data_IF_691737741186
#
_entry.id   IF_691737741186
#
_cell.length_a   1.000
_cell.length_b   1.000
_cell.length_c   1.000
_cell.angle_alpha   90.00
_cell.angle_beta   90.00
_cell.angle_gamma   90.00
#
_symmetry.space_group_name_H-M   'P 1'
#
loop_
_entity.id
_entity.type
_entity.pdbx_description
1 polymer ?
#
# COMPACT_ATOMS: atom_id res chain seq x y z
N UNK A 1 -11.26 5.70 5.17
CA UNK A 1 -10.70 6.85 5.82
C UNK A 1 -11.59 8.36 5.87
N UNK A 2 -13.19 7.84 5.74
CA UNK A 2 -14.01 9.01 5.47
C UNK A 2 -13.41 9.47 4.36
N UNK A 3 -14.22 11.21 4.16
CA UNK A 3 -13.60 12.11 3.17
C UNK A 3 -12.29 12.53 3.38
N UNK A 4 -11.42 11.89 3.89
CA UNK A 4 -9.72 11.95 3.81
C UNK A 4 -9.37 11.55 2.03
N UNK A 5 -10.04 10.35 1.87
CA UNK A 5 -9.43 9.24 0.93
C UNK A 5 -10.74 9.42 -0.24
N UNK A 6 -11.92 9.89 0.19
CA UNK A 6 -13.30 10.08 -0.81
C UNK A 6 -14.24 8.69 -0.36
N UNK A 7 -13.90 8.19 0.69
CA UNK A 7 -14.30 7.26 1.47
C UNK A 7 -15.80 7.53 2.13
N UNK A 8 -17.11 6.74 1.89
CA UNK A 8 -18.25 7.49 2.51
C UNK A 8 -18.05 6.69 4.10
N UNK A 9 -17.55 5.70 4.62
CA UNK A 9 -17.58 5.73 5.79
C UNK A 9 -16.62 6.59 6.68
N UNK A 10 -16.67 6.45 7.93
CA UNK A 10 -15.44 6.93 8.80
C UNK A 10 -15.89 5.90 10.05
N UNK A 11 -14.74 5.40 10.78
CA UNK A 11 -14.97 4.99 11.83
C UNK A 11 -13.74 4.94 12.89
N UNK A 12 -13.40 4.62 14.12
CA UNK A 12 -12.10 5.23 15.38
C UNK A 12 -10.86 5.06 14.32
N UNK A 13 -10.87 3.96 14.38
CA UNK A 13 -9.70 3.04 13.09
C UNK A 13 -9.40 3.49 12.49
N UNK A 14 -9.69 4.15 11.38
CA UNK A 14 -9.79 5.27 10.38
C UNK A 14 -9.00 7.21 10.69
N UNK A 15 -9.73 7.42 11.66
CA UNK A 15 -9.12 8.54 12.75
C UNK A 15 -7.57 8.36 13.13
N UNK A 16 -7.54 6.79 13.53
CA UNK A 16 -6.15 6.44 15.20
C UNK A 16 -5.13 6.47 13.39
N UNK A 17 -5.64 5.72 11.96
CA UNK A 17 -4.51 5.52 11.03
C UNK A 17 -3.99 7.29 10.44
N UNK A 18 -4.99 7.97 10.40
CA UNK A 18 -5.08 9.39 9.68
C UNK A 18 -4.16 10.34 10.68
N UNK A 19 -4.42 9.93 12.01
CA UNK A 19 -3.00 11.01 13.03
C UNK A 19 -2.03 10.23 12.87
N UNK A 20 -1.86 8.91 12.63
CA UNK A 20 -0.25 7.71 13.03
C UNK A 20 -0.20 8.36 11.27
N UNK A 21 -0.31 8.54 10.26
CA UNK A 21 0.24 9.27 8.94
C UNK A 21 0.29 10.36 9.09
N UNK A 22 0.21 11.33 9.71
CA UNK A 22 0.55 13.03 9.86
C UNK A 22 1.51 12.61 11.10
N UNK A 23 1.46 11.89 11.82
CA UNK A 23 2.28 12.08 13.21
C UNK A 23 3.83 11.26 12.32
N UNK A 24 3.72 10.45 11.29
CA UNK A 24 5.31 10.17 11.03
C UNK A 24 5.41 11.04 9.79
N UNK A 25 4.73 11.79 8.96
CA UNK A 25 5.38 12.59 7.86
C UNK A 25 4.64 11.46 6.58
N UNK A 26 3.63 10.72 6.61
CA UNK A 26 3.61 9.67 5.95
C UNK A 26 2.49 10.43 4.41
N UNK A 27 3.01 10.10 3.19
CA UNK A 27 2.16 10.22 2.19
C UNK A 27 1.65 9.07 1.69
N UNK A 28 0.03 9.43 1.99
CA UNK A 28 -1.14 8.44 1.34
C UNK A 28 -1.34 8.42 0.40
N UNK A 29 -0.65 7.14 -0.73
CA UNK A 29 -0.67 7.85 -2.18
C UNK A 29 -2.43 7.17 -3.03
N UNK A 30 -3.01 6.45 -2.21
CA UNK A 30 -4.50 6.26 -2.45
C UNK A 30 -5.52 7.82 -2.64
N UNK A 31 -4.88 8.45 -1.48
CA UNK A 31 -5.91 10.13 -1.98
C UNK A 31 -5.07 11.15 -2.89
N UNK A 32 -3.96 10.60 -3.11
CA UNK A 32 -3.05 11.78 -4.41
C UNK A 32 -3.66 10.84 -5.71
N UNK A 33 -3.38 9.60 -6.12
CA UNK A 33 -4.05 9.12 -7.30
C UNK A 33 -4.33 8.28 -7.51
N UNK A 34 -5.74 7.93 -6.60
CA UNK A 34 -6.85 7.38 -6.55
C UNK A 34 -8.17 7.44 -5.88
N UNK A 35 -8.24 9.00 -5.79
CA UNK A 35 -9.02 9.54 -4.55
C UNK A 35 -10.48 8.97 -4.72
N UNK A 36 -11.37 8.46 -3.81
CA UNK A 36 -12.74 8.17 -3.95
C UNK A 36 -13.05 6.56 -4.54
N UNK A 37 -11.36 6.18 -5.04
CA UNK A 37 -11.40 4.78 -5.53
C UNK A 37 -12.39 3.61 -4.78
N UNK A 38 -12.95 3.09 -4.74
CA UNK A 38 -12.86 1.92 -3.63
C UNK A 38 -12.04 0.41 -3.86
N UNK A 39 -11.59 0.39 -2.97
CA UNK A 39 -10.72 -1.26 -2.71
C UNK A 39 -11.33 -2.18 -2.61
N UNK A 40 -12.50 -1.76 -1.89
CA UNK A 40 -13.19 -3.20 -1.26
C UNK A 40 -14.91 -2.97 -1.85
N UNK A 41 -15.17 -4.23 -2.04
CA UNK A 41 -16.54 -4.42 -2.98
C UNK A 41 -17.40 -5.61 -1.93
N UNK A 42 -17.99 -5.44 -1.22
CA UNK A 42 -18.87 -6.31 -0.97
C UNK A 42 -20.29 -5.64 -0.05
N UNK A 43 -21.67 -5.93 -0.81
CA UNK A 43 -22.64 -5.00 0.22
C UNK A 43 -22.24 -3.52 0.01
N UNK A 44 -21.98 -2.97 -0.70
CA UNK A 44 -21.15 -1.37 -0.96
C UNK A 44 -20.00 -1.38 -1.37
N UNK A 45 -19.58 -0.40 -1.41
CA UNK A 45 -18.47 -0.25 -1.42
C UNK A 45 -17.26 0.43 -0.28
N UNK A 46 -16.01 0.35 0.04
CA UNK A 46 -15.21 0.93 1.04
C UNK A 46 -13.56 1.20 -0.02
N UNK A 47 -12.85 1.93 1.04
CA UNK A 47 -11.46 2.07 1.10
C UNK A 47 -10.31 1.76 2.26
N UNK A 48 -9.97 0.61 2.10
CA UNK A 48 -9.37 0.15 3.45
C UNK A 48 -8.05 -0.69 2.63
N UNK A 49 -7.77 -0.72 1.73
CA UNK A 49 -6.25 -1.03 1.32
C UNK A 49 -5.25 0.19 1.26
N UNK A 50 -4.45 0.48 1.26
CA UNK A 50 -3.52 1.58 0.99
C UNK A 50 -1.96 1.46 1.13
N UNK A 51 -1.73 2.22 0.13
CA UNK A 51 -0.01 2.24 0.09
C UNK A 51 0.04 3.76 0.46
N UNK A 52 1.53 3.67 1.09
CA UNK A 52 2.24 4.42 2.31
C UNK A 52 3.44 4.81 1.83
N UNK A 53 3.99 6.11 1.70
CA UNK A 53 5.58 6.10 1.95
C UNK A 53 6.09 7.84 2.76
N UNK A 54 6.97 7.80 2.86
CA UNK A 54 7.74 8.74 3.39
C UNK A 54 8.46 9.92 2.73
N UNK A 55 8.54 9.24 1.36
CA UNK A 55 9.28 9.93 0.88
C UNK A 55 8.21 10.37 -0.95
N UNK A 56 8.43 11.21 -1.57
CA UNK A 56 7.83 11.03 -3.35
C UNK A 56 8.39 9.97 -4.18
N UNK A 57 7.37 9.87 -5.02
CA UNK A 57 7.76 9.24 -5.89
C UNK A 57 7.82 9.84 -6.72
N UNK A 58 8.89 9.43 -7.97
CA UNK A 58 8.66 10.00 -9.14
C UNK A 58 7.74 9.49 -10.39
N UNK A 59 7.27 10.07 -11.36
CA UNK A 59 5.85 9.73 -11.86
C UNK A 59 5.10 8.38 -11.56
N UNK A 60 4.43 8.76 -10.46
CA UNK A 60 3.65 7.57 -9.47
C UNK A 60 2.56 7.77 -10.46
N UNK A 61 2.12 5.73 -10.74
CA UNK A 61 0.67 5.84 -10.99
C UNK A 61 0.15 4.66 -10.09
N UNK A 62 -1.22 4.81 -9.62
CA UNK A 62 -1.84 3.72 -8.96
C UNK A 62 -3.47 3.59 -9.66
N UNK A 63 -3.42 2.63 -9.94
CA UNK A 63 -4.66 1.48 -10.59
C UNK A 63 -5.28 0.66 -9.71
N UNK A 64 -6.62 1.00 -9.31
CA UNK A 64 -7.23 0.29 -8.55
C UNK A 64 -8.30 -0.52 -9.69
N UNK A 65 -7.85 -2.04 -9.99
CA UNK A 65 -8.19 -3.00 -10.62
C UNK A 65 -9.65 -3.68 -10.57
N UNK A 66 -10.49 -3.61 -11.58
CA UNK A 66 -11.70 -4.65 -11.23
C UNK A 66 -11.42 -5.70 -11.88
N UNK A 67 -11.25 -5.44 -13.36
CA UNK A 67 -10.67 -6.76 -14.03
C UNK A 67 -10.02 -7.85 -13.36
N UNK A 68 -9.07 -7.47 -12.47
CA UNK A 68 -8.08 -8.94 -12.17
C UNK A 68 -8.35 -8.94 -10.70
N UNK A 69 -9.81 -8.83 -9.88
CA UNK A 69 -9.89 -9.25 -8.39
C UNK A 69 -9.82 -10.68 -8.25
N UNK A 70 -9.79 -11.37 -9.13
CA UNK A 70 -10.21 -13.04 -8.94
C UNK A 70 -11.15 -13.49 -8.06
N UNK A 71 -12.51 -12.94 -8.18
CA UNK A 71 -13.56 -12.65 -7.20
C UNK A 71 -13.54 -12.69 -6.53
N UNK A 72 -12.54 -12.13 -5.70
CA UNK A 72 -12.32 -11.65 -4.39
C UNK A 72 -13.28 -10.19 -4.36
N UNK A 73 -13.89 -9.96 -3.26
CA UNK A 73 -14.29 -8.99 -2.63
C UNK A 73 -13.45 -7.33 -2.49
N UNK A 74 -11.79 -8.02 -2.47
CA UNK A 74 -10.61 -7.09 -2.45
C UNK A 74 -9.84 -6.64 -4.03
N UNK A 75 -10.15 -5.58 -4.25
CA UNK A 75 -9.61 -5.12 -5.77
C UNK A 75 -8.14 -5.12 -5.83
N UNK A 76 -7.77 -5.72 -6.81
CA UNK A 76 -6.31 -5.65 -7.43
C UNK A 76 -5.74 -4.01 -7.24
N UNK A 77 -4.93 -4.01 -6.94
CA UNK A 77 -3.92 -2.55 -7.13
C UNK A 77 -2.66 -2.59 -7.11
N UNK A 78 -2.12 -1.97 -8.39
CA UNK A 78 -1.08 -1.51 -9.00
C UNK A 78 -0.43 -0.47 -8.67
N UNK A 79 0.57 -0.49 -8.09
CA UNK A 79 1.35 1.23 -7.72
C UNK A 79 2.31 0.97 -8.49
N UNK A 80 2.88 1.60 -9.52
CA UNK A 80 4.26 2.06 -9.99
C UNK A 80 4.91 3.19 -10.34
N UNK A 81 6.24 3.34 -10.13
CA UNK A 81 7.19 4.37 -10.14
C UNK A 81 8.37 4.51 -10.68
N UNK A 82 9.09 5.47 -11.10
CA UNK A 82 10.04 5.43 -11.15
C UNK A 82 11.07 5.40 -10.22
N UNK A 83 12.16 4.70 -10.20
CA UNK A 83 13.38 4.85 -9.60
C UNK A 83 14.03 6.07 -9.68
N UNK A 84 14.71 6.91 -8.48
CA UNK A 84 15.14 7.86 -9.16
C UNK A 84 17.04 7.25 -9.48
N UNK A 85 17.30 7.93 -10.34
CA UNK A 85 18.29 8.09 -11.18
C UNK A 85 19.44 7.73 -10.17
N UNK A 86 20.19 6.38 -9.74
CA UNK A 86 21.38 6.24 -9.05
C UNK A 86 22.24 6.65 -9.04
N UNK A 87 23.08 7.49 -8.63
CA UNK A 87 24.35 7.69 -9.07
C UNK A 87 25.28 6.71 -9.87
N UNK A 88 25.66 6.54 -10.55
CA UNK A 88 26.36 5.62 -11.60
C UNK A 88 27.40 5.72 -10.57
N UNK A 89 28.17 4.94 -10.20
CA UNK A 89 29.56 4.12 -9.12
C UNK A 89 29.73 4.07 -8.00
N UNK A 90 27.99 4.24 -7.31
CA UNK A 90 28.25 3.66 -5.87
C UNK A 90 27.84 2.04 -6.04
N UNK A 91 29.06 1.51 -4.88
CA UNK A 91 28.61 0.13 -4.88
C UNK A 91 27.52 -0.66 -4.73
N UNK A 92 27.35 -1.54 -5.18
CA UNK A 92 25.34 -1.93 -5.09
C UNK A 92 25.53 -2.23 -3.53
N UNK A 93 24.39 -1.95 -2.90
CA UNK A 93 23.78 -2.48 -1.54
C UNK A 93 24.01 -3.60 -1.55
N UNK A 94 24.91 -3.99 -0.24
CA UNK A 94 24.95 -5.65 -0.11
C UNK A 94 23.44 -5.68 -0.21
N UNK A 95 23.07 -6.93 -0.77
CA UNK A 95 22.19 -8.02 -0.69
C UNK A 95 21.53 -7.86 0.54
N UNK A 96 20.77 -8.21 1.36
CA UNK A 96 20.57 -8.74 2.58
C UNK A 96 19.66 -10.15 1.57
N UNK A 97 20.26 -11.19 1.86
CA UNK A 97 19.47 -12.61 1.04
C UNK A 97 18.93 -12.98 2.44
N UNK A 98 17.59 -13.00 2.19
CA UNK A 98 16.55 -13.91 3.44
C UNK A 98 17.17 -15.08 3.13
N UNK A 99 17.65 -16.15 4.32
CA UNK A 99 18.26 -17.35 4.40
C UNK A 99 16.99 -18.11 4.59
N UNK A 100 16.49 -18.81 3.23
CA UNK A 100 15.30 -19.36 2.79
C UNK A 100 15.21 -20.82 3.92
N UNK A 101 16.65 -21.61 3.51
CA UNK A 101 16.51 -22.51 4.72
C UNK A 101 16.32 -22.55 5.82
N UNK A 102 16.52 -21.73 6.59
CA UNK A 102 15.91 -20.87 7.97
C UNK A 102 14.62 -21.67 8.42
N UNK A 103 13.70 -21.30 7.13
CA UNK A 103 12.38 -21.70 7.41
C UNK A 103 11.70 -23.41 7.83
N UNK A 104 12.76 -24.07 7.69
CA UNK A 104 12.67 -25.97 7.35
C UNK A 104 12.51 -26.30 8.93
N UNK A 105 12.65 -25.20 9.61
CA UNK A 105 13.11 -26.07 11.17
C UNK A 105 11.77 -25.45 11.96
N UNK A 106 10.29 -25.42 11.40
CA UNK A 106 9.71 -25.39 12.88
C UNK A 106 9.55 -27.44 12.29
N UNK A 107 9.59 -27.68 12.99
CA UNK A 107 9.11 -29.14 14.20
C UNK A 107 7.82 -28.63 14.94
N UNK A 108 6.45 -29.28 14.25
CA UNK A 108 5.60 -29.34 14.83
C UNK A 108 5.99 -29.47 16.82
N UNK A 109 5.59 -29.04 17.32
CA UNK A 109 6.02 -29.66 18.84
C UNK A 109 4.41 -29.94 18.86
N UNK A 110 4.28 -31.27 18.88
CA UNK A 110 2.93 -32.44 19.46
C UNK A 110 3.31 -32.65 20.54
#
# INVERSE_FOLDING_TARGET
>A
MGDFTGDTRTNATGRRLLNWIAANNLILWNKRLAYGEPTYTFQGTSIIDFFFNNCEFTMPTLTIRDDLSLNSNHKFMTLSFNLPDYPTGLPPPQRITWNVGKLKHLQLLE
#
